data_IF_221548631759
#
_entry.id   IF_221548631759
#
_cell.length_a   1.000
_cell.length_b   1.000
_cell.length_c   1.000
_cell.angle_alpha   90.00
_cell.angle_beta   90.00
_cell.angle_gamma   90.00
#
_symmetry.space_group_name_H-M   'P 1'
#
loop_
_entity.id
_entity.type
_entity.pdbx_description
1 polymer ?
#
# COMPACT_ATOMS: atom_id res chain seq x y z
N UNK A 1 -10.60 31.26 23.99
CA UNK A 1 -11.09 29.98 25.22
C UNK A 1 -9.78 29.74 25.69
N UNK A 2 -10.19 29.06 27.35
CA UNK A 2 -9.48 28.34 28.31
C UNK A 2 -9.63 26.73 27.46
N UNK A 3 -8.40 26.00 27.85
CA UNK A 3 -8.61 24.70 27.39
C UNK A 3 -9.53 23.81 28.38
N UNK A 4 -9.82 24.54 29.44
CA UNK A 4 -11.29 23.75 30.32
C UNK A 4 -12.71 24.17 29.56
N UNK A 5 -12.72 25.28 28.56
CA UNK A 5 -14.08 25.78 27.71
C UNK A 5 -13.73 24.88 27.04
N UNK A 6 -12.57 24.71 25.91
CA UNK A 6 -13.04 23.36 25.06
C UNK A 6 -12.87 21.97 25.48
N UNK A 7 -12.32 21.94 26.73
CA UNK A 7 -12.58 20.39 27.01
C UNK A 7 -14.14 20.32 27.53
N UNK A 8 -14.88 21.31 27.30
CA UNK A 8 -16.82 20.82 27.32
C UNK A 8 -16.92 20.17 26.06
N UNK A 9 -16.27 20.60 24.75
CA UNK A 9 -16.93 20.11 23.72
C UNK A 9 -16.56 19.02 22.83
N UNK A 10 -17.15 18.21 23.51
CA UNK A 10 -16.85 16.38 23.43
C UNK A 10 -17.46 15.81 22.26
N UNK A 11 -18.40 16.31 22.33
CA UNK A 11 -19.77 15.78 21.56
C UNK A 11 -20.25 16.18 20.61
N UNK A 12 -20.68 15.52 19.51
CA UNK A 12 -21.94 15.74 18.36
C UNK A 12 -23.16 16.75 19.13
N UNK A 13 -23.76 16.38 19.99
CA UNK A 13 -25.06 17.51 20.78
C UNK A 13 -24.04 18.86 21.70
N UNK A 14 -22.66 18.45 21.77
CA UNK A 14 -22.00 19.94 22.37
C UNK A 14 -21.25 20.71 21.33
N UNK A 15 -21.04 20.27 19.76
CA UNK A 15 -19.95 20.33 19.10
C UNK A 15 -18.75 19.84 19.86
N UNK A 16 -17.96 19.19 18.52
CA UNK A 16 -16.55 18.83 18.81
C UNK A 16 -15.36 19.50 18.36
N UNK A 17 -15.12 20.22 19.76
CA UNK A 17 -13.93 20.99 19.26
C UNK A 17 -12.79 20.17 19.79
N UNK A 18 -11.67 20.77 19.01
CA UNK A 18 -10.01 20.56 18.88
C UNK A 18 -9.35 21.56 19.22
N UNK A 19 -7.80 21.54 19.40
CA UNK A 19 -7.18 22.79 19.24
C UNK A 19 -6.24 22.39 18.38
N UNK A 20 -5.05 23.25 18.07
CA UNK A 20 -3.39 23.17 17.13
C UNK A 20 -3.23 24.44 17.40
N UNK A 21 -1.54 23.91 17.87
CA UNK A 21 -1.32 25.56 18.54
C UNK A 21 -1.76 26.10 19.39
N UNK A 22 -2.32 27.37 18.93
CA UNK A 22 -2.96 28.42 20.34
C UNK A 22 -3.86 28.43 19.20
N UNK A 23 -4.82 27.96 18.13
CA UNK A 23 -6.10 28.19 17.50
C UNK A 23 -7.20 26.73 18.14
N UNK A 24 -8.49 27.18 17.95
CA UNK A 24 -9.32 26.06 18.22
C UNK A 24 -10.41 26.18 17.04
N UNK A 25 -10.73 24.81 17.19
CA UNK A 25 -11.14 24.51 15.99
C UNK A 25 -12.99 24.11 16.21
N UNK A 26 -14.20 24.57 15.61
CA UNK A 26 -14.71 22.99 15.51
C UNK A 26 -15.39 22.45 14.50
N UNK A 27 -14.91 21.23 14.48
CA UNK A 27 -14.39 20.03 13.69
C UNK A 27 -15.80 19.08 13.36
N UNK A 28 -17.03 19.82 14.27
CA UNK A 28 -18.28 19.19 14.31
C UNK A 28 -18.98 18.55 12.91
N UNK A 29 -18.79 19.24 12.00
CA UNK A 29 -19.19 19.00 10.96
C UNK A 29 -18.14 18.18 9.94
N UNK A 30 -17.62 18.08 10.39
CA UNK A 30 -15.97 17.34 9.58
C UNK A 30 -15.84 15.93 10.29
N UNK A 31 -16.41 15.48 11.22
CA UNK A 31 -16.04 13.80 12.11
C UNK A 31 -16.39 13.38 10.91
N UNK A 32 -17.75 13.11 10.03
CA UNK A 32 -18.08 12.59 9.46
C UNK A 32 -17.50 12.54 7.84
N UNK A 33 -16.61 13.48 7.72
CA UNK A 33 -16.02 13.73 6.49
C UNK A 33 -14.43 13.07 6.95
N UNK A 34 -13.92 12.75 8.12
CA UNK A 34 -12.80 12.72 8.29
C UNK A 34 -12.08 10.87 7.40
N UNK A 35 -11.25 11.68 7.04
CA UNK A 35 -10.81 10.20 5.57
C UNK A 35 -10.37 8.95 6.80
N UNK A 36 -10.11 9.17 7.85
CA UNK A 36 -9.55 8.26 8.99
C UNK A 36 -10.86 7.16 9.63
N UNK A 37 -12.01 8.01 9.00
CA UNK A 37 -13.43 8.21 10.16
C UNK A 37 -13.31 8.60 11.28
N UNK A 38 -14.83 8.57 11.80
CA UNK A 38 -15.16 9.55 12.55
C UNK A 38 -14.53 9.02 14.49
N UNK A 39 -14.27 7.72 14.66
CA UNK A 39 -13.97 7.31 15.71
C UNK A 39 -12.48 8.34 15.76
N UNK A 40 -11.62 7.99 14.91
CA UNK A 40 -10.08 8.55 15.39
C UNK A 40 -10.17 10.03 15.22
N UNK A 41 -10.93 11.29 14.69
CA UNK A 41 -11.24 12.24 15.05
C UNK A 41 -11.98 12.65 16.50
N UNK A 42 -12.76 11.74 16.86
CA UNK A 42 -13.16 12.45 18.38
C UNK A 42 -11.99 11.69 19.30
N UNK A 43 -11.30 11.23 19.35
CA UNK A 43 -10.54 10.95 20.54
C UNK A 43 -9.35 12.01 20.90
N UNK A 44 -9.66 13.54 19.63
CA UNK A 44 -8.81 14.46 20.16
C UNK A 44 -10.06 15.31 20.38
N UNK A 45 -11.47 14.87 20.30
CA UNK A 45 -12.25 16.22 21.08
C UNK A 45 -12.17 16.40 22.53
N UNK A 46 -12.29 17.88 22.60
CA UNK A 46 -11.88 18.82 24.03
C UNK A 46 -10.71 18.98 24.06
N UNK A 47 -9.71 18.31 22.81
CA UNK A 47 -7.73 18.95 23.36
C UNK A 47 -7.06 18.65 21.99
N UNK A 48 -5.99 18.67 22.53
CA UNK A 48 -5.09 18.90 20.74
C UNK A 48 -4.74 18.06 20.20
N UNK A 49 -4.67 18.17 19.00
CA UNK A 49 -4.46 17.69 17.53
C UNK A 49 -2.94 16.99 17.81
N UNK A 50 -2.15 17.95 18.42
CA UNK A 50 -0.58 17.63 18.08
C UNK A 50 -0.11 16.08 18.41
N UNK A 51 -0.71 15.33 19.44
CA UNK A 51 -0.34 14.26 19.38
C UNK A 51 -0.69 12.64 18.20
N UNK A 52 -1.79 13.61 18.08
CA UNK A 52 -2.67 12.65 16.88
C UNK A 52 -1.93 13.09 15.68
N UNK A 53 -1.90 14.20 15.08
CA UNK A 53 -0.26 14.75 13.65
C UNK A 53 0.85 14.30 14.07
N UNK A 54 1.59 14.38 15.45
CA UNK A 54 2.76 13.55 15.54
C UNK A 54 2.75 12.21 14.82
N UNK A 55 1.52 11.37 14.73
CA UNK A 55 1.54 9.78 14.25
C UNK A 55 1.10 9.55 12.85
N UNK A 56 0.59 10.94 11.90
CA UNK A 56 -0.04 11.02 11.48
C UNK A 56 0.29 12.41 10.24
N UNK A 57 2.01 12.25 10.02
CA UNK A 57 1.97 13.82 9.48
C UNK A 57 1.74 14.10 8.09
N UNK A 58 0.72 13.19 7.49
CA UNK A 58 -0.32 13.43 6.49
C UNK A 58 -1.34 14.53 6.94
N UNK A 59 -0.97 14.85 8.20
CA UNK A 59 -1.89 16.48 9.06
C UNK A 59 -1.45 17.18 9.02
N UNK A 60 0.25 17.48 8.50
CA UNK A 60 1.05 18.34 8.68
C UNK A 60 1.07 18.82 6.94
N UNK A 61 0.43 18.38 5.95
CA UNK A 61 0.33 18.89 4.82
C UNK A 61 -0.27 20.59 4.86
N UNK A 62 0.80 21.07 3.66
CA UNK A 62 -0.81 22.33 3.66
C UNK A 62 -1.88 22.50 3.14
N UNK A 63 -2.19 21.65 2.64
CA UNK A 63 -3.83 21.55 1.87
C UNK A 63 -4.54 20.91 3.18
N UNK A 64 -4.18 19.99 4.23
CA UNK A 64 -4.65 19.74 5.16
C UNK A 64 -4.69 20.78 6.16
N UNK A 65 -3.16 21.59 6.26
CA UNK A 65 -3.47 23.10 7.56
C UNK A 65 -4.93 23.92 7.00
N UNK A 66 -4.81 24.07 5.39
CA UNK A 66 -5.75 24.87 4.91
C UNK A 66 -7.53 24.30 5.05
N UNK A 67 -7.34 22.62 5.14
CA UNK A 67 -8.76 22.63 5.29
C UNK A 67 -9.30 22.87 6.93
N UNK A 68 -8.53 22.28 7.83
CA UNK A 68 -8.67 22.92 9.16
C UNK A 68 -8.77 23.88 9.50
N UNK A 69 -8.28 25.41 8.78
CA UNK A 69 -8.29 27.00 9.25
C UNK A 69 -9.96 26.87 8.89
N UNK A 70 -10.83 25.98 7.66
CA UNK A 70 -12.26 26.29 7.37
C UNK A 70 -12.95 26.24 9.11
N UNK A 71 -12.55 25.45 9.56
CA UNK A 71 -13.42 24.99 11.08
C UNK A 71 -12.72 25.99 12.20
N UNK A 72 -12.02 26.82 11.82
CA UNK A 72 -11.58 28.34 13.02
C UNK A 72 -12.72 28.28 13.65
N UNK A 73 -12.76 28.50 15.21
CA UNK A 73 -13.68 29.14 15.47
C UNK A 73 -13.21 30.35 16.65
N UNK A 74 -11.83 30.34 17.16
CA UNK A 74 -10.94 31.05 18.10
C UNK A 74 -9.65 30.78 18.23
N UNK A 75 -9.04 31.28 19.65
CA UNK A 75 -7.64 31.26 19.81
C UNK A 75 -7.77 31.04 21.38
N UNK A 76 -6.85 30.36 21.90
CA UNK A 76 -6.83 29.58 23.43
C UNK A 76 -6.67 31.19 24.28
N UNK A 77 -6.84 31.25 25.10
CA UNK A 77 -6.11 32.29 26.54
C UNK A 77 -4.52 32.39 26.18
N UNK A 78 -4.25 33.69 26.29
CA UNK A 78 -2.57 33.53 26.52
C UNK A 78 -2.19 32.87 27.36
N UNK A 79 -2.72 32.63 28.69
CA UNK A 79 -2.22 31.76 29.77
C UNK A 79 -2.26 30.17 29.71
N UNK A 80 -3.32 29.85 28.47
CA UNK A 80 -3.24 28.58 27.97
C UNK A 80 -2.52 28.17 26.66
N UNK A 81 -1.70 29.26 26.26
CA UNK A 81 -1.11 29.81 24.96
C UNK A 81 0.21 28.16 25.07
N UNK A 82 0.64 28.16 25.64
CA UNK A 82 2.19 27.16 26.72
C UNK A 82 1.30 25.64 26.17
N UNK A 83 2.10 24.81 25.36
CA UNK A 83 1.87 23.51 25.28
C UNK A 83 2.19 22.95 26.95
N UNK A 84 1.03 21.79 27.09
CA UNK A 84 1.26 21.21 28.44
C UNK A 84 2.39 20.53 28.84
N UNK A 85 3.20 20.99 29.67
CA UNK A 85 4.33 19.39 29.73
C UNK A 85 4.18 18.54 29.71
N UNK A 86 4.05 17.26 29.09
CA UNK A 86 3.53 16.10 28.72
C UNK A 86 4.19 15.32 27.91
N UNK A 87 5.60 14.43 28.00
CA UNK A 87 6.31 13.56 27.18
C UNK A 87 6.37 13.43 26.00
N UNK A 88 5.98 14.21 24.57
CA UNK A 88 6.22 13.95 23.27
C UNK A 88 6.86 13.60 22.76
N UNK A 89 7.83 12.35 23.37
CA UNK A 89 8.34 11.24 22.59
C UNK A 89 7.89 11.38 21.02
N UNK A 90 8.76 11.25 20.28
CA UNK A 90 8.50 11.18 18.93
C UNK A 90 8.30 9.97 18.67
N UNK A 91 6.61 9.20 18.56
CA UNK A 91 6.67 7.66 18.20
C UNK A 91 7.32 6.99 16.89
N UNK A 92 7.89 8.08 16.54
CA UNK A 92 8.78 7.18 15.07
C UNK A 92 10.24 7.82 15.69
N UNK A 93 10.74 7.82 16.58
CA UNK A 93 11.85 7.86 17.22
C UNK A 93 12.65 6.85 17.14
N UNK A 94 12.08 5.32 16.81
CA UNK A 94 12.84 4.09 17.22
C UNK A 94 12.45 3.46 15.61
N UNK A 95 12.45 4.45 14.69
CA UNK A 95 12.11 3.72 13.37
C UNK A 95 13.88 3.28 13.08
N UNK A 96 13.65 2.69 12.09
CA UNK A 96 14.97 2.22 11.33
C UNK A 96 15.42 2.94 10.43
N UNK A 97 17.10 3.19 10.30
CA UNK A 97 17.42 3.84 9.22
C UNK A 97 17.20 3.41 7.89
N UNK A 98 17.16 3.94 6.71
CA UNK A 98 16.71 3.83 5.18
C UNK A 98 17.76 4.33 4.06
N UNK A 99 17.79 3.33 3.50
CA UNK A 99 19.10 4.01 2.28
C UNK A 99 18.45 5.00 1.99
N UNK A 100 19.08 6.22 1.74
CA UNK A 100 19.41 7.64 1.37
C UNK A 100 18.82 7.76 -0.40
N UNK A 101 19.34 6.77 -0.92
CA UNK A 101 18.67 6.35 -2.66
C UNK A 101 16.97 6.49 -3.14
N UNK A 102 16.00 6.22 -1.61
CA UNK A 102 14.90 5.76 -1.56
C UNK A 102 14.07 7.79 -1.74
N UNK A 103 13.10 7.59 -2.73
CA UNK A 103 12.33 8.53 -3.09
C UNK A 103 11.03 8.49 -2.03
N UNK A 104 11.19 9.52 -0.94
CA UNK A 104 10.62 9.81 0.12
C UNK A 104 9.21 10.13 0.09
N UNK A 105 8.15 9.87 -0.07
CA UNK A 105 6.57 10.59 0.12
C UNK A 105 6.27 10.83 1.58
N UNK A 106 6.27 10.04 2.06
CA UNK A 106 6.35 10.97 4.11
C UNK A 106 7.26 10.12 4.86
N UNK A 107 7.71 10.84 5.81
CA UNK A 107 9.12 10.43 7.09
C UNK A 107 8.26 9.52 8.16
N UNK A 108 6.70 10.06 8.25
CA UNK A 108 6.02 9.74 9.78
C UNK A 108 4.64 9.65 9.39
N UNK A 109 4.16 8.44 8.99
CA UNK A 109 5.01 7.44 9.00
C UNK A 109 5.67 7.38 7.73
N UNK A 110 6.83 6.24 7.53
CA UNK A 110 7.59 6.32 6.55
C UNK A 110 7.50 5.53 5.40
N UNK A 111 7.29 6.45 4.27
CA UNK A 111 6.82 5.76 3.42
C UNK A 111 7.64 6.08 2.09
N UNK A 112 8.22 5.09 1.15
CA UNK A 112 9.25 5.67 -0.08
C UNK A 112 9.15 4.24 -1.04
N UNK A 113 9.27 4.76 -2.15
CA UNK A 113 9.69 4.00 -3.39
C UNK A 113 11.16 4.41 -3.80
N UNK A 114 11.84 3.15 -4.32
CA UNK A 114 12.90 2.89 -5.16
C UNK A 114 12.94 4.12 -6.15
N UNK A 115 14.07 4.62 -6.70
CA UNK A 115 13.98 5.02 -8.08
C UNK A 115 13.68 4.73 -9.09
N UNK A 116 12.93 5.15 -9.84
CA UNK A 116 12.52 3.97 -11.10
C UNK A 116 13.66 3.46 -12.24
N UNK A 117 14.69 4.09 -12.36
CA UNK A 117 15.99 3.21 -13.14
C UNK A 117 16.59 2.57 -12.55
N UNK A 118 16.38 2.38 -11.05
CA UNK A 118 16.94 0.93 -10.23
C UNK A 118 15.91 0.12 -10.25
N UNK A 119 14.72 0.31 -10.24
CA UNK A 119 13.23 -0.76 -10.09
C UNK A 119 13.74 -2.09 -10.75
N UNK A 120 13.91 -1.72 -11.96
CA UNK A 120 14.16 -3.01 -12.97
C UNK A 120 15.47 -3.42 -12.92
N UNK A 121 16.35 -3.05 -12.48
CA UNK A 121 17.90 -3.57 -12.69
C UNK A 121 17.98 -4.66 -12.17
N UNK A 122 17.29 -5.21 -11.32
CA UNK A 122 17.48 -6.70 -10.52
C UNK A 122 16.10 -7.64 -10.68
N UNK A 123 15.89 -8.54 -11.18
CA UNK A 123 14.52 -9.45 -10.94
C UNK A 123 14.13 -9.70 -9.26
N UNK A 124 15.39 -9.78 -8.57
CA UNK A 124 15.05 -9.51 -7.12
C UNK A 124 15.08 -8.15 -6.82
N UNK A 125 14.13 -7.02 -5.83
CA UNK A 125 14.80 -5.86 -5.50
C UNK A 125 15.39 -6.41 -4.40
N UNK A 126 16.47 -5.22 -4.08
CA UNK A 126 17.50 -5.52 -2.61
C UNK A 126 16.65 -4.92 -1.88
N UNK A 127 16.80 -5.38 -0.64
CA UNK A 127 16.02 -5.43 0.22
C UNK A 127 15.70 -3.95 1.14
N UNK A 128 17.13 -2.98 0.94
CA UNK A 128 17.49 -1.78 0.93
C UNK A 128 17.12 -0.72 0.21
N UNK A 129 16.09 -1.06 -1.10
CA UNK A 129 15.27 -0.56 -2.56
C UNK A 129 14.10 -0.96 -2.04
N UNK A 130 13.64 -1.81 -1.60
CA UNK A 130 12.20 -2.64 -1.49
C UNK A 130 11.89 -1.69 -1.17
N UNK A 131 10.31 -1.05 -1.91
CA UNK A 131 9.56 -0.18 -1.59
C UNK A 131 8.94 0.10 -0.31
N UNK A 132 8.82 0.77 0.40
CA UNK A 132 7.99 0.88 1.77
C UNK A 132 6.83 1.67 2.24
N UNK A 133 6.07 1.13 3.01
CA UNK A 133 4.26 1.53 2.90
C UNK A 133 4.30 1.22 4.46
N UNK A 134 4.58 2.41 5.20
CA UNK A 134 4.30 2.06 6.84
C UNK A 134 2.71 2.88 6.82
N UNK A 135 2.36 2.62 7.71
CA UNK A 135 0.94 3.25 8.32
C UNK A 135 1.01 3.99 9.54
N UNK A 136 1.82 3.35 10.35
CA UNK A 136 2.24 3.66 11.58
C UNK A 136 3.95 3.29 11.67
N UNK A 137 4.56 3.71 13.38
CA UNK A 137 5.34 3.63 13.66
C UNK A 137 6.16 1.99 13.66
N UNK A 138 7.25 2.05 13.52
CA UNK A 138 8.02 0.73 12.96
C UNK A 138 7.84 -0.17 14.62
N UNK A 139 7.48 -1.27 14.88
CA UNK A 139 7.73 -1.64 16.24
C UNK A 139 9.06 -2.18 16.61
N UNK A 140 9.45 -1.76 17.52
CA UNK A 140 10.74 -2.38 18.28
C UNK A 140 10.30 -3.76 19.12
N UNK A 141 10.93 -5.24 18.17
CA UNK A 141 10.10 -6.63 18.62
C UNK A 141 11.28 -7.40 19.23
N UNK A 142 11.49 -7.58 20.33
CA UNK A 142 12.91 -8.59 20.96
C UNK A 142 12.22 -9.81 20.53
N UNK A 143 12.73 -10.71 19.81
CA UNK A 143 12.66 -11.75 19.06
C UNK A 143 12.64 -13.28 20.53
N UNK A 144 13.62 -13.35 21.25
CA UNK A 144 12.99 -14.07 22.41
C UNK A 144 11.63 -14.16 23.05
N UNK A 145 11.00 -12.77 23.31
CA UNK A 145 9.72 -12.55 23.71
C UNK A 145 8.50 -12.58 22.45
N UNK A 146 8.77 -12.47 22.01
CA UNK A 146 7.62 -12.25 20.64
C UNK A 146 6.87 -13.88 20.72
N UNK A 147 5.69 -13.59 20.03
CA UNK A 147 4.76 -14.47 20.21
C UNK A 147 3.77 -13.86 19.07
N UNK A 148 3.32 -14.99 18.20
CA UNK A 148 1.98 -15.23 17.43
C UNK A 148 0.88 -16.30 18.24
N UNK A 149 -0.14 -14.89 17.96
CA UNK A 149 -1.17 -15.63 18.58
C UNK A 149 -1.90 -16.16 16.94
N UNK A 150 -2.31 -17.93 17.17
CA UNK A 150 -3.34 -18.33 16.34
C UNK A 150 -4.54 -18.73 16.90
N UNK A 151 -5.76 -18.24 16.84
CA UNK A 151 -7.06 -18.85 17.54
C UNK A 151 -7.58 -19.60 16.28
N UNK A 152 -7.53 -21.21 17.49
CA UNK A 152 -8.24 -22.13 16.58
C UNK A 152 -10.14 -22.53 16.78
N UNK A 153 -10.47 -23.18 16.38
CA UNK A 153 -11.63 -23.96 16.78
C UNK A 153 -11.63 -24.24 17.81
N UNK A 154 -13.19 -23.51 18.78
CA UNK A 154 -13.73 -24.16 19.57
C UNK A 154 -12.92 -23.15 20.93
N UNK A 155 -12.31 -21.98 20.79
CA UNK A 155 -11.58 -21.16 21.63
C UNK A 155 -10.12 -21.75 22.31
N UNK A 156 -9.92 -22.48 21.29
CA UNK A 156 -8.17 -22.71 21.52
C UNK A 156 -7.49 -22.08 21.18
N UNK A 157 -6.05 -21.39 21.56
CA UNK A 157 -5.39 -20.74 20.91
C UNK A 157 -4.27 -21.12 21.03
N UNK A 158 -3.32 -21.13 19.70
CA UNK A 158 -2.29 -21.22 19.67
C UNK A 158 -1.21 -20.09 20.28
N UNK A 159 0.09 -20.11 20.93
CA UNK A 159 1.26 -19.33 21.31
C UNK A 159 2.46 -19.72 20.82
N UNK A 160 2.73 -19.05 19.84
CA UNK A 160 3.93 -19.65 18.88
C UNK A 160 4.90 -18.68 19.18
N UNK A 161 6.38 -19.33 19.80
CA UNK A 161 7.26 -18.11 19.43
C UNK A 161 7.99 -18.17 18.29
N UNK A 162 8.91 -17.22 17.55
CA UNK A 162 9.69 -17.14 16.33
C UNK A 162 10.24 -18.61 16.36
N UNK A 163 11.49 -19.31 17.34
CA UNK A 163 11.70 -20.47 17.45
C UNK A 163 10.58 -21.62 16.96
N UNK A 164 9.67 -21.78 17.67
CA UNK A 164 8.10 -22.76 17.15
C UNK A 164 8.08 -22.57 15.72
N UNK A 165 7.58 -21.32 15.43
CA UNK A 165 7.44 -21.34 13.82
C UNK A 165 8.42 -21.72 13.05
N UNK A 166 9.53 -21.13 13.48
CA UNK A 166 10.92 -21.76 12.45
C UNK A 166 11.00 -23.36 12.89
N UNK A 167 11.20 -23.95 13.83
CA UNK A 167 11.56 -25.40 14.17
C UNK A 167 10.16 -26.47 13.89
N UNK A 168 8.84 -26.05 14.12
CA UNK A 168 7.78 -26.55 13.90
C UNK A 168 7.22 -27.11 12.64
N UNK A 169 7.32 -25.58 12.09
CA UNK A 169 6.53 -26.26 10.07
C UNK A 169 8.13 -26.07 9.12
N UNK A 170 7.74 -26.57 7.99
CA UNK A 170 8.64 -26.88 7.12
C UNK A 170 8.98 -25.47 6.38
N UNK A 171 10.13 -24.84 5.98
CA UNK A 171 10.04 -24.06 5.56
C UNK A 171 9.82 -23.95 3.99
N UNK A 172 9.15 -22.91 3.78
CA UNK A 172 8.93 -22.96 2.63
C UNK A 172 9.26 -21.17 1.49
N UNK A 173 9.96 -21.35 0.08
CA UNK A 173 10.32 -20.40 -0.10
C UNK A 173 9.27 -19.98 -1.27
N UNK A 174 8.90 -18.60 -1.87
CA UNK A 174 7.62 -17.65 -2.46
C UNK A 174 8.44 -17.03 -3.20
N UNK A 175 8.81 -16.57 -4.78
CA UNK A 175 9.35 -15.43 -5.24
C UNK A 175 8.08 -14.86 -5.22
N UNK A 176 7.66 -13.32 -4.72
CA UNK A 176 6.51 -12.72 -4.71
C UNK A 176 6.43 -11.26 -5.41
N UNK A 177 6.08 -10.76 -6.00
CA UNK A 177 5.65 -9.28 -5.82
C UNK A 177 4.77 -8.78 -4.81
N UNK A 178 5.23 -7.47 -4.47
CA UNK A 178 3.92 -7.13 -3.96
C UNK A 178 3.94 -5.93 -4.15
N UNK A 179 2.80 -5.23 -4.66
CA UNK A 179 2.13 -4.15 -5.68
C UNK A 179 1.33 -3.16 -4.16
N UNK A 180 1.54 -2.33 -4.33
CA UNK A 180 0.43 -1.20 -3.19
C UNK A 180 -1.05 -0.77 -3.95
N UNK A 181 -2.18 -0.61 -3.45
CA UNK A 181 -3.57 -0.61 -4.34
C UNK A 181 -2.62 0.86 -4.91
N UNK A 182 -1.97 1.75 -4.27
CA UNK A 182 -1.76 3.32 -4.80
C UNK A 182 -0.79 3.49 -5.64
N UNK A 183 -0.42 2.58 -6.31
CA UNK A 183 1.25 2.33 -7.24
C UNK A 183 0.61 3.45 -8.88
N UNK A 184 1.29 4.14 -8.93
CA UNK A 184 0.86 5.24 -10.14
C UNK A 184 -0.49 6.25 -9.62
N UNK A 185 -0.43 6.36 -8.01
CA UNK A 185 -1.50 7.56 -7.66
C UNK A 185 -1.53 8.96 -8.53
N UNK A 186 0.26 9.07 -8.50
CA UNK A 186 0.69 10.64 -9.07
C UNK A 186 -0.18 10.75 -10.21
N UNK A 187 -0.53 9.71 -11.31
CA UNK A 187 -1.46 9.75 -12.80
C UNK A 187 -2.67 10.33 -12.40
N UNK A 188 -3.58 9.68 -11.68
CA UNK A 188 -4.47 9.97 -11.11
C UNK A 188 -5.08 11.55 -10.77
N UNK A 189 -3.29 11.83 -10.29
CA UNK A 189 -3.67 13.39 -9.49
C UNK A 189 -3.46 14.24 -10.33
N UNK A 190 -2.90 13.96 -11.71
CA UNK A 190 -3.05 14.73 -13.37
C UNK A 190 -4.74 14.99 -13.80
N UNK A 191 -5.77 14.23 -13.23
CA UNK A 191 -7.12 13.94 -14.30
C UNK A 191 -7.86 14.84 -12.95
N UNK A 192 -7.48 14.48 -11.39
CA UNK A 192 -8.41 15.71 -10.70
C UNK A 192 -7.48 15.23 -9.02
N UNK A 193 -7.71 16.05 -8.13
CA UNK A 193 -7.03 15.70 -7.05
C UNK A 193 -7.67 14.60 -6.52
N UNK A 194 -6.91 13.83 -5.59
CA UNK A 194 -6.91 12.94 -5.29
C UNK A 194 -6.22 12.32 -3.46
N UNK A 195 -7.07 11.83 -2.82
CA UNK A 195 -6.39 11.65 -1.34
C UNK A 195 -5.57 10.63 -1.15
N UNK A 196 -4.09 10.64 -1.03
CA UNK A 196 -3.46 9.80 -0.40
C UNK A 196 -1.76 9.70 -1.12
N UNK A 197 -0.86 9.02 -0.50
CA UNK A 197 0.52 9.55 -0.41
C UNK A 197 1.06 9.22 -2.31
N UNK A 198 1.75 10.23 -2.84
CA UNK A 198 1.58 10.65 -4.46
C UNK A 198 2.62 9.81 -4.91
N UNK A 199 2.58 8.37 -5.07
CA UNK A 199 3.15 7.19 -5.32
C UNK A 199 3.64 7.79 -7.26
N UNK A 200 4.56 7.21 -7.36
CA UNK A 200 5.23 6.94 -9.18
C UNK A 200 4.86 5.89 -9.13
N UNK A 201 6.00 4.86 -10.28
CA UNK A 201 5.69 3.85 -10.45
C UNK A 201 6.26 2.63 -10.01
N UNK A 202 6.85 3.50 -8.77
CA UNK A 202 7.99 2.12 -8.22
C UNK A 202 7.05 1.74 -6.35
N UNK A 203 6.18 1.89 -6.52
CA UNK A 203 5.16 1.32 -5.24
C UNK A 203 5.00 -0.33 -5.42
N UNK A 204 5.95 -0.62 -5.89
CA UNK A 204 5.89 -2.36 -6.00
C UNK A 204 7.57 -2.74 -5.60
N UNK A 205 7.32 -4.19 -5.38
CA UNK A 205 8.99 -4.79 -5.74
C UNK A 205 8.84 -6.04 -5.56
N UNK A 206 9.67 -6.97 -5.99
CA UNK A 206 9.80 -8.39 -6.32
C UNK A 206 10.91 -9.32 -4.98
N UNK A 207 10.24 -10.24 -4.11
CA UNK A 207 11.88 -10.69 -3.30
C UNK A 207 11.23 -12.27 -3.18
N UNK A 208 12.21 -13.26 -2.67
CA UNK A 208 11.90 -14.42 -2.23
C UNK A 208 11.34 -14.47 -1.31
N UNK A 209 10.33 -14.76 -0.68
CA UNK A 209 10.13 -14.76 0.68
C UNK A 209 10.43 -15.82 1.59
N UNK A 210 10.99 -16.72 2.52
CA UNK A 210 10.80 -17.74 3.23
C UNK A 210 10.11 -17.85 4.41
N UNK A 211 9.38 -19.05 4.67
CA UNK A 211 8.48 -18.79 6.20
C UNK A 211 7.89 -20.42 6.27
N UNK A 212 7.00 -20.21 7.24
CA UNK A 212 5.77 -21.19 7.39
C UNK A 212 4.74 -21.19 6.39
N UNK A 213 4.29 -22.39 5.50
CA UNK A 213 2.96 -22.20 5.36
C UNK A 213 1.50 -21.63 6.30
N UNK A 214 0.94 -20.55 6.16
CA UNK A 214 0.03 -19.99 6.28
C UNK A 214 -1.52 -21.61 6.24
N UNK A 215 -1.41 -22.39 5.86
CA UNK A 215 -2.29 -23.23 5.50
C UNK A 215 -1.49 -24.42 6.53
N UNK A 216 -0.19 -24.49 6.96
CA UNK A 216 0.55 -25.60 7.85
C UNK A 216 0.47 -24.77 9.09
N UNK A 217 -0.11 -23.97 9.26
CA UNK A 217 0.20 -23.43 10.54
C UNK A 217 -1.75 -23.38 11.47
N UNK A 218 -2.42 -23.28 10.33
CA UNK A 218 -3.90 -23.36 10.31
C UNK A 218 -4.66 -24.82 10.80
N UNK A 219 -3.87 -25.82 9.99
CA UNK A 219 -3.78 -27.23 10.12
C UNK A 219 -3.50 -27.59 11.28
N UNK A 220 -2.45 -26.75 12.00
CA UNK A 220 -2.08 -27.34 13.04
C UNK A 220 -2.45 -26.68 14.29
N UNK A 221 -3.22 -25.73 14.02
CA UNK A 221 -4.71 -24.93 15.19
C UNK A 221 -5.89 -25.91 14.84
N UNK A 222 -6.25 -26.57 14.01
CA UNK A 222 -7.19 -27.92 14.35
C UNK A 222 -7.90 -27.45 13.28
N UNK A 223 -8.08 -26.72 12.63
CA UNK A 223 -8.64 -26.50 11.17
C UNK A 223 -8.51 -27.35 9.89
N UNK A 224 -9.54 -27.42 8.82
CA UNK A 224 -9.61 -28.46 7.95
C UNK A 224 -9.06 -27.67 6.83
N UNK A 225 -9.52 -28.15 5.60
CA UNK A 225 -8.93 -27.57 4.40
C UNK A 225 -9.98 -26.75 4.07
N UNK A 226 -11.49 -27.44 4.56
CA UNK A 226 -13.05 -27.23 4.31
C UNK A 226 -13.18 -25.70 5.52
N UNK A 227 -14.07 -24.77 5.20
CA UNK A 227 -14.27 -23.58 6.27
C UNK A 227 -14.96 -24.62 7.24
N UNK A 228 -15.03 -23.75 8.25
CA UNK A 228 -15.31 -24.48 9.37
C UNK A 228 -17.13 -24.58 9.37
N UNK A 229 -18.03 -23.90 8.60
CA UNK A 229 -19.34 -24.00 8.21
C UNK A 229 -19.82 -23.69 7.10
N UNK A 230 -21.05 -24.01 6.56
CA UNK A 230 -21.50 -22.89 5.54
C UNK A 230 -21.11 -21.31 5.32
N UNK A 231 -21.51 -20.85 4.72
CA UNK A 231 -20.70 -19.21 4.24
C UNK A 231 -19.74 -18.95 4.07
N UNK A 232 -18.83 -17.82 3.57
CA UNK A 232 -17.62 -17.45 3.55
C UNK A 232 -16.82 -17.21 4.53
N UNK A 233 -16.01 -17.47 4.72
CA UNK A 233 -15.21 -17.54 5.75
C UNK A 233 -14.26 -16.30 5.43
N UNK A 234 -13.05 -15.82 6.06
CA UNK A 234 -11.89 -15.47 6.71
C UNK A 234 -10.68 -15.64 7.12
N UNK A 235 -9.79 -15.31 7.10
CA UNK A 235 -8.67 -15.34 7.88
C UNK A 235 -8.37 -13.91 7.83
N UNK A 236 -8.51 -13.36 9.20
CA UNK A 236 -7.79 -11.79 9.57
C UNK A 236 -6.37 -12.11 10.33
N UNK A 237 -5.75 -10.88 10.43
CA UNK A 237 -4.24 -10.79 10.75
C UNK A 237 -4.26 -9.57 11.38
N UNK A 238 -3.54 -9.17 12.12
CA UNK A 238 -2.79 -7.97 12.74
C UNK A 238 -1.83 -7.92 12.80
N UNK A 239 -1.18 -6.53 13.08
CA UNK A 239 0.05 -5.73 13.12
C UNK A 239 0.39 -5.62 14.38
N UNK A 240 1.75 -5.73 14.93
CA UNK A 240 2.04 -5.29 16.12
C UNK A 240 1.77 -3.35 16.38
N UNK A 241 1.50 -2.92 14.93
CA UNK A 241 1.79 -1.39 14.70
C UNK A 241 0.64 -1.42 14.92
N UNK A 242 -0.17 0.14 16.07
CA UNK A 242 -0.69 0.35 16.68
C UNK A 242 -1.41 2.09 16.65
N UNK A 243 -2.05 2.52 16.05
CA UNK A 243 -2.70 4.06 16.32
C UNK A 243 -2.30 4.30 17.61
N UNK A 244 -2.98 6.01 18.14
CA UNK A 244 -2.76 6.40 19.38
C UNK A 244 -4.40 5.77 20.50
N UNK A 245 -5.09 5.23 19.85
CA UNK A 245 -6.03 4.71 20.45
C UNK A 245 -5.84 3.24 20.63
N UNK A 246 -4.71 2.39 20.28
CA UNK A 246 -4.19 1.51 20.25
C UNK A 246 -4.79 0.15 19.64
N UNK A 247 -5.67 1.08 18.50
CA UNK A 247 -6.24 -0.22 17.39
C UNK A 247 -4.69 -0.48 16.05
N UNK A 248 -4.93 -2.08 15.95
CA UNK A 248 -3.80 -2.51 15.38
C UNK A 248 -4.10 -1.98 13.95
N UNK A 249 -3.35 -2.46 12.71
CA UNK A 249 -3.29 -2.86 11.44
C UNK A 249 -3.89 -3.75 11.24
N UNK A 250 -4.82 -4.34 10.34
CA UNK A 250 -5.24 -5.19 10.29
C UNK A 250 -5.98 -5.44 9.23
N UNK A 251 -5.67 -7.11 8.40
CA UNK A 251 -6.79 -7.25 7.00
C UNK A 251 -6.93 -8.54 7.09
N UNK A 252 -7.75 -8.81 6.19
CA UNK A 252 -7.87 -10.10 5.75
C UNK A 252 -8.26 -10.56 4.32
N UNK A 253 -8.01 -12.31 4.29
CA UNK A 253 -8.39 -13.03 2.78
C UNK A 253 -9.36 -14.03 3.15
N UNK A 254 -9.65 -14.43 2.27
CA UNK A 254 -10.75 -15.59 2.22
C UNK A 254 -10.08 -16.86 2.66
N UNK A 255 -10.90 -17.64 3.58
CA UNK A 255 -10.75 -18.74 4.18
C UNK A 255 -9.74 -19.78 2.96
N UNK A 256 -10.53 -20.21 1.96
CA UNK A 256 -9.80 -21.00 0.72
C UNK A 256 -8.77 -20.66 0.19
N UNK A 257 -8.01 -19.22 -0.03
CA UNK A 257 -7.05 -18.94 0.01
C UNK A 257 -5.70 -19.07 0.82
N UNK A 258 -6.60 -19.06 2.39
CA UNK A 258 -5.46 -19.12 3.33
C UNK A 258 -5.16 -20.55 3.43
N UNK A 259 -6.02 -21.34 3.17
CA UNK A 259 -5.81 -23.20 3.18
C UNK A 259 -5.41 -23.46 2.34
N UNK A 260 -6.02 -22.91 0.92
CA UNK A 260 -4.91 -23.36 -0.33
C UNK A 260 -3.29 -23.48 -0.70
N UNK A 261 -3.14 -24.86 -0.85
CA UNK A 261 -1.87 -25.63 -1.00
C UNK A 261 -1.21 -24.68 -2.28
N UNK A 262 -2.34 -24.04 -3.16
CA UNK A 262 -1.78 -23.33 -4.59
C UNK A 262 -1.49 -21.87 -4.56
N UNK A 263 -2.49 -21.13 -3.79
CA UNK A 263 -2.13 -20.22 -3.19
C UNK A 263 -0.86 -19.48 -2.15
N UNK A 264 -0.35 -20.62 -1.91
CA UNK A 264 1.47 -20.30 -1.19
C UNK A 264 1.34 -18.94 -0.43
N UNK A 265 0.36 -18.88 0.14
CA UNK A 265 0.22 -17.30 1.71
C UNK A 265 1.29 -18.16 2.47
N UNK A 266 2.31 -17.63 2.74
CA UNK A 266 3.38 -17.18 4.06
C UNK A 266 2.89 -16.53 5.31
N UNK A 267 3.54 -17.28 6.29
CA UNK A 267 3.74 -16.66 7.25
C UNK A 267 5.61 -16.19 7.54
N UNK A 268 5.96 -15.45 6.57
CA UNK A 268 7.31 -15.10 6.17
C UNK A 268 8.23 -14.25 7.45
N UNK A 269 9.44 -15.01 7.60
CA UNK A 269 10.50 -14.65 8.28
C UNK A 269 11.83 -14.48 7.60
N UNK A 270 11.89 -14.79 6.34
CA UNK A 270 12.49 -14.42 5.52
C UNK A 270 12.51 -13.57 4.54
N UNK A 271 13.05 -12.46 4.14
CA UNK A 271 13.38 -12.04 2.72
C UNK A 271 14.73 -12.09 2.04
N UNK A 272 14.53 -12.41 0.47
CA UNK A 272 16.00 -11.99 -0.28
C UNK A 272 16.85 -13.12 0.36
N UNK A 273 16.76 -14.21 1.00
CA UNK A 273 17.74 -15.02 1.65
C UNK A 273 18.37 -14.76 3.27
N UNK A 274 17.76 -13.38 3.61
CA UNK A 274 18.09 -13.09 5.02
C UNK A 274 16.94 -12.77 5.90
N UNK A 275 16.83 -12.73 7.52
CA UNK A 275 16.14 -12.01 8.43
C UNK A 275 15.32 -11.15 7.68
N UNK A 276 13.95 -10.93 8.14
CA UNK A 276 12.98 -9.45 7.47
C UNK A 276 13.71 -8.37 8.36
N UNK A 277 13.84 -7.39 7.31
CA UNK A 277 13.95 -6.14 7.79
C UNK A 277 13.29 -5.74 8.66
N UNK A 278 13.13 -4.70 9.66
CA UNK A 278 12.37 -3.71 10.38
C UNK A 278 10.72 -3.14 9.64
N UNK A 279 11.44 -2.46 8.43
CA UNK A 279 10.89 -2.11 7.71
C UNK A 279 9.57 -2.72 6.90
N UNK A 280 9.83 -3.79 6.76
CA UNK A 280 9.56 -5.57 6.02
C UNK A 280 8.61 -6.36 7.03
N UNK A 281 8.84 -6.04 8.44
CA UNK A 281 7.61 -6.70 9.12
C UNK A 281 8.74 -7.75 10.11
N UNK A 282 9.66 -7.82 10.60
CA UNK A 282 10.32 -8.18 11.48
C UNK A 282 9.63 -8.59 13.01
N UNK A 283 9.51 -9.85 13.30
CA UNK A 283 9.73 -10.72 13.19
C UNK A 283 9.07 -11.89 11.57
N UNK A 284 8.02 -11.77 11.51
CA UNK A 284 7.10 -11.82 10.72
C UNK A 284 6.14 -11.23 10.01
N UNK A 285 6.20 -11.49 8.71
CA UNK A 285 4.94 -10.80 8.11
C UNK A 285 3.94 -12.02 7.37
N UNK A 286 2.56 -11.67 7.05
CA UNK A 286 1.98 -12.37 6.43
C UNK A 286 2.35 -11.85 4.65
N UNK A 287 2.75 -13.12 3.92
CA UNK A 287 2.39 -12.84 2.16
C UNK A 287 1.50 -13.58 1.59
N UNK A 288 0.96 -12.87 1.10
CA UNK A 288 -0.11 -13.30 -0.09
C UNK A 288 0.08 -13.11 -1.37
N UNK A 289 0.74 -14.10 -2.17
CA UNK A 289 1.21 -14.07 -3.14
C UNK A 289 0.00 -13.58 -4.67
N UNK A 290 -0.05 -12.49 -5.39
CA UNK A 290 -1.10 -12.47 -6.34
C UNK A 290 -2.24 -11.52 -5.83
N UNK A 291 -1.76 -10.97 -4.06
CA UNK A 291 -3.03 -10.04 -4.01
C UNK A 291 -2.34 -9.06 -3.39
N UNK A 292 -3.11 -8.05 -3.27
CA UNK A 292 -2.77 -6.16 -3.45
C UNK A 292 -1.89 -6.26 -1.64
N UNK A 293 -0.75 -5.35 -1.88
CA UNK A 293 0.12 -5.27 -0.75
C UNK A 293 -0.23 -5.34 0.53
N UNK A 294 -1.69 -4.58 0.66
CA UNK A 294 -2.55 -4.47 1.89
C UNK A 294 -2.64 -5.36 2.71
N UNK A 295 -3.25 -7.06 2.17
CA UNK A 295 -3.33 -7.85 2.55
C UNK A 295 -2.09 -8.53 3.69
N UNK A 296 -0.71 -8.06 2.92
CA UNK A 296 0.28 -9.12 3.50
C UNK A 296 1.10 -8.09 4.82
N UNK A 297 -0.08 -8.54 6.40
CA UNK A 297 0.51 -7.78 7.37
C UNK A 297 1.93 -7.46 7.63
N UNK A 298 2.50 -7.04 8.27
CA UNK A 298 3.32 -6.68 8.79
C UNK A 298 3.57 -6.98 10.43
N UNK A 299 4.87 -7.25 10.94
CA UNK A 299 4.91 -7.37 12.58
C UNK A 299 3.69 -7.89 12.90
N UNK A 300 3.83 -9.21 12.17
CA UNK A 300 1.92 -10.00 12.53
C UNK A 300 2.11 -10.53 14.59
N UNK A 301 1.43 -9.80 14.90
CA UNK A 301 0.73 -10.58 16.21
C UNK A 301 -0.33 -11.78 16.43
N UNK A 302 -1.63 -11.64 15.72
CA UNK A 302 -2.61 -12.46 15.36
C UNK A 302 -2.92 -12.97 14.33
N UNK A 303 -3.66 -14.26 14.15
CA UNK A 303 -4.11 -14.64 13.10
C UNK A 303 -5.37 -15.46 13.48
N UNK A 304 -6.39 -14.81 12.73
CA UNK A 304 -8.17 -15.37 13.72
C UNK A 304 -8.21 -15.93 12.23
N UNK A 305 -9.62 -16.87 12.18
CA UNK A 305 -10.31 -17.12 11.62
C UNK A 305 -12.00 -16.61 11.96
N UNK A 306 -12.65 -16.12 11.10
CA UNK A 306 -14.07 -15.35 11.56
C UNK A 306 -14.86 -15.75 10.26
N UNK A 307 -16.00 -15.61 10.42
CA UNK A 307 -17.10 -15.88 9.25
C UNK A 307 -17.32 -14.17 8.75
N UNK A 308 -16.70 -13.13 8.89
CA UNK A 308 -16.89 -11.78 8.77
C UNK A 308 -15.47 -11.64 8.26
N UNK A 309 -15.22 -10.67 6.86
CA UNK A 309 -13.75 -9.94 6.56
C UNK A 309 -13.43 -9.22 8.09
N UNK A 310 -12.04 -8.90 8.39
CA UNK A 310 -11.42 -8.18 9.60
C UNK A 310 -12.54 -6.59 9.52
N UNK A 311 -12.77 -6.46 10.80
CA UNK A 311 -13.41 -5.39 11.02
C UNK A 311 -12.34 -4.16 11.16
N UNK A 312 -10.77 -3.64 11.13
CA UNK A 312 -10.23 -3.53 10.33
C UNK A 312 -10.57 -2.22 9.43
N UNK A 313 -10.36 -0.61 9.62
CA UNK A 313 -10.96 0.45 8.88
C UNK A 313 -9.88 0.31 7.85
N UNK A 314 -8.91 -0.38 7.24
CA UNK A 314 -8.16 -0.76 6.21
C UNK A 314 -8.77 -1.63 5.10
N UNK A 315 -9.30 -2.49 6.15
CA UNK A 315 -10.38 -3.60 5.39
C UNK A 315 -11.65 -3.75 4.88
N UNK A 316 -12.21 -2.12 5.84
CA UNK A 316 -13.41 -1.86 5.69
C UNK A 316 -13.72 -0.50 4.59
N UNK A 317 -13.03 0.25 5.34
CA UNK A 317 -13.28 1.50 4.71
C UNK A 317 -12.12 2.29 3.84
N UNK A 318 -11.54 1.07 3.51
CA UNK A 318 -10.07 1.64 2.66
C UNK A 318 -9.86 0.44 1.33
N UNK A 319 -8.95 1.01 0.72
CA UNK A 319 -8.01 0.14 -0.54
C UNK A 319 -9.55 -0.82 -1.16
N UNK A 320 -10.35 0.06 -1.82
CA UNK A 320 -11.88 -0.15 -2.66
C UNK A 320 -11.91 0.73 -3.83
N UNK A 321 -12.26 0.14 -4.93
CA UNK A 321 -12.14 0.89 -6.36
C UNK A 321 -13.90 1.49 -6.30
N UNK A 322 -13.82 2.72 -6.95
CA UNK A 322 -15.58 3.39 -7.08
C UNK A 322 -15.24 3.66 -8.50
N UNK A 323 -16.56 4.01 -9.23
CA UNK A 323 -17.00 4.39 -10.43
C UNK A 323 -16.20 6.11 -9.83
N UNK A 324 -15.75 6.71 -11.13
CA UNK A 324 -15.10 8.12 -11.37
C UNK A 324 -16.04 8.99 -10.55
N UNK A 325 -17.58 8.71 -11.16
CA UNK A 325 -19.08 9.81 -10.87
C UNK A 325 -18.93 10.18 -9.14
N UNK A 326 -18.30 9.15 -8.15
CA UNK A 326 -18.30 8.88 -7.24
C UNK A 326 -17.56 10.06 -6.09
N UNK A 327 -17.77 11.16 -5.51
CA UNK A 327 -16.97 11.81 -4.38
C UNK A 327 -17.14 11.25 -2.94
N UNK A 328 -16.50 12.47 -2.45
CA UNK A 328 -16.22 12.71 -0.95
C UNK A 328 -17.26 12.23 0.20
N UNK A 329 -18.50 13.22 -0.31
CA UNK A 329 -19.65 13.04 -0.26
C UNK A 329 -20.55 12.34 -0.19
N UNK A 330 -20.15 11.25 -1.06
CA UNK A 330 -21.07 10.25 -1.63
C UNK A 330 -20.86 8.83 -1.55
N UNK A 331 -19.68 8.81 -1.28
CA UNK A 331 -18.87 7.35 -1.17
C UNK A 331 -19.43 6.47 0.14
N UNK A 332 -20.07 5.52 -0.20
CA UNK A 332 -20.48 4.02 0.59
C UNK A 332 -19.64 2.94 0.35
N UNK A 333 -18.61 2.93 1.08
CA UNK A 333 -17.86 1.90 1.67
C UNK A 333 -18.30 0.42 1.37
N UNK A 334 -19.63 0.35 1.75
CA UNK A 334 -20.15 -1.30 1.90
C UNK A 334 -20.71 -1.53 0.04
N UNK A 335 -20.43 -0.34 -0.80
CA UNK A 335 -21.24 -0.79 -2.01
C UNK A 335 -19.98 -1.05 -2.98
N UNK A 336 -18.58 -1.59 -2.53
CA UNK A 336 -17.97 -2.15 -3.17
C UNK A 336 -16.98 -2.87 -2.38
N UNK A 337 -16.39 -4.15 -2.87
CA UNK A 337 -15.24 -4.88 -2.40
C UNK A 337 -14.13 -4.59 -2.12
N UNK A 338 -13.42 -5.16 -0.78
CA UNK A 338 -12.21 -4.85 -0.32
C UNK A 338 -11.49 -5.31 -1.99
N UNK A 339 -10.24 -4.74 -2.35
CA UNK A 339 -9.49 -4.82 -3.13
C UNK A 339 -8.88 -6.50 -2.92
N UNK A 340 -8.51 -7.54 -3.49
CA UNK A 340 -7.66 -8.28 -3.18
C UNK A 340 -6.99 -8.78 -4.36
N UNK A 341 -7.09 -9.62 -5.10
CA UNK A 341 -6.45 -9.40 -6.73
C UNK A 341 -6.31 -8.18 -7.76
N UNK A 342 -4.96 -7.76 -7.48
CA UNK A 342 -4.99 -6.92 -8.59
C UNK A 342 -5.31 -6.76 -10.02
N UNK A 343 -5.98 -5.92 -10.76
CA UNK A 343 -5.49 -6.11 -12.09
C UNK A 343 -4.15 -5.83 -12.79
N UNK A 344 -3.96 -6.58 -14.36
CA UNK A 344 -2.68 -6.60 -15.33
C UNK A 344 -2.37 -4.62 -15.02
N UNK A 345 -0.98 -4.95 -15.19
CA UNK A 345 -0.52 -3.49 -14.92
C UNK A 345 0.89 -3.44 -15.61
N UNK A 346 1.34 -2.07 -15.62
CA UNK A 346 3.16 -2.19 -16.50
C UNK A 346 3.41 -0.89 -16.54
N UNK A 347 4.86 -0.62 -16.25
CA UNK A 347 5.36 0.73 -16.59
C UNK A 347 6.35 0.91 -16.90
N UNK A 348 6.84 1.94 -17.56
CA UNK A 348 8.10 2.13 -17.93
C UNK A 348 8.93 2.96 -17.42
N UNK A 349 10.43 2.11 -16.74
CA UNK A 349 11.55 2.42 -16.01
C UNK A 349 12.71 3.03 -16.77
N UNK A 350 12.44 2.89 -17.80
CA UNK A 350 13.90 3.75 -18.79
C UNK A 350 13.52 3.75 -20.01
N UNK A 351 13.34 4.79 -21.17
CA UNK A 351 14.03 6.14 -19.95
C UNK A 351 13.41 6.85 -18.91
N UNK A 352 13.79 8.14 -18.59
CA UNK A 352 12.87 8.54 -17.59
C UNK A 352 12.07 9.72 -18.75
N UNK A 353 10.69 10.37 -17.92
CA UNK A 353 10.18 11.23 -18.42
C UNK A 353 11.52 12.51 -19.03
N UNK A 354 11.14 13.05 -19.97
CA UNK A 354 11.53 14.04 -20.13
C UNK A 354 13.34 14.10 -20.80
N UNK A 355 13.99 12.90 -20.47
CA UNK A 355 15.33 12.81 -21.07
C UNK A 355 15.79 12.72 -22.35
N UNK A 356 16.74 13.67 -22.49
CA UNK A 356 17.47 13.72 -24.68
C UNK A 356 17.95 12.41 -24.13
N UNK A 357 17.59 11.68 -25.57
CA UNK A 357 18.04 10.26 -25.70
C UNK A 357 18.82 10.02 -27.38
N UNK A 358 20.06 9.46 -27.26
CA UNK A 358 20.40 9.32 -28.56
C UNK A 358 19.85 8.77 -29.86
N UNK A 359 20.18 9.49 -31.09
CA UNK A 359 19.67 8.87 -31.91
C UNK A 359 19.88 7.62 -32.21
N UNK A 360 19.50 6.78 -33.45
CA UNK A 360 20.11 5.22 -33.26
C UNK A 360 18.98 4.19 -32.90
N UNK A 361 19.75 3.49 -32.01
CA UNK A 361 19.21 2.43 -30.83
C UNK A 361 18.34 2.97 -29.44
N UNK A 362 17.40 3.04 -29.22
CA UNK A 362 16.83 3.30 -28.28
C UNK A 362 16.55 1.72 -27.27
N UNK A 363 16.96 1.60 -26.17
CA UNK A 363 16.59 0.42 -25.69
C UNK A 363 15.23 0.92 -24.68
N UNK A 364 14.59 0.56 -24.40
CA UNK A 364 13.41 0.49 -23.67
C UNK A 364 12.75 -0.30 -22.33
N UNK A 365 13.01 -0.34 -21.39
CA UNK A 365 13.06 -1.42 -20.23
C UNK A 365 11.47 -0.87 -19.14
N UNK A 366 10.95 -2.02 -18.77
CA UNK A 366 10.28 -2.06 -17.72
C UNK A 366 9.36 -2.99 -16.77
N UNK A 367 8.83 -3.19 -16.17
CA UNK A 367 7.79 -4.39 -15.73
C UNK A 367 6.38 -4.26 -16.09
N UNK A 368 5.73 -5.98 -16.13
CA UNK A 368 4.64 -5.82 -16.39
C UNK A 368 3.94 -7.30 -14.86
N UNK A 369 3.01 -6.91 -14.14
CA UNK A 369 2.68 -7.63 -13.65
C UNK A 369 0.96 -8.13 -13.48
N UNK A 370 0.67 -9.25 -13.00
CA UNK A 370 -1.28 -9.21 -12.61
C UNK A 370 -1.27 -10.06 -11.64
N UNK A 371 -2.25 -9.79 -10.79
CA UNK A 371 -2.70 -10.21 -9.58
C UNK A 371 -3.11 -11.83 -10.11
N UNK A 372 -3.76 -12.46 -8.34
CA UNK A 372 -4.36 -13.81 -8.76
C UNK A 372 -3.25 -15.03 -9.63
N UNK A 373 -2.15 -15.06 -9.96
CA UNK A 373 -0.94 -15.87 -10.51
C UNK A 373 -1.11 -15.68 -12.08
N UNK A 374 -1.95 -14.51 -12.55
CA UNK A 374 -1.70 -14.93 -13.77
C UNK A 374 -0.68 -14.16 -14.78
N UNK A 375 -0.07 -15.15 -15.42
CA UNK A 375 1.02 -14.81 -16.04
C UNK A 375 0.85 -13.42 -17.07
N UNK A 376 1.95 -12.74 -17.21
CA UNK A 376 2.34 -11.98 -18.62
C UNK A 376 2.58 -12.85 -19.62
N UNK A 377 1.33 -12.28 -20.70
CA UNK A 377 1.60 -13.27 -21.67
C UNK A 377 1.95 -12.35 -22.90
N UNK A 378 2.19 -11.26 -22.59
CA UNK A 378 2.64 -10.17 -23.90
C UNK A 378 2.71 -8.57 -23.19
N UNK A 379 4.05 -7.70 -23.25
CA UNK A 379 3.63 -6.46 -23.02
C UNK A 379 4.26 -5.73 -24.86
N UNK A 380 3.13 -4.58 -24.85
CA UNK A 380 3.24 -3.75 -26.07
C UNK A 380 4.18 -2.36 -26.07
N UNK A 381 4.99 -2.18 -26.71
CA UNK A 381 5.18 -1.18 -26.92
C UNK A 381 5.49 -0.38 -27.80
N UNK A 382 5.53 1.30 -28.31
CA UNK A 382 4.89 1.65 -28.96
C UNK A 382 5.61 3.35 -29.05
N UNK A 383 4.97 4.07 -30.50
CA UNK A 383 5.33 5.34 -30.56
C UNK A 383 3.63 6.01 -30.16
N UNK A 384 3.42 7.05 -29.74
CA UNK A 384 2.39 7.49 -29.22
C UNK A 384 2.44 9.01 -30.11
N UNK A 385 1.05 9.21 -30.66
CA UNK A 385 0.88 10.67 -31.36
C UNK A 385 1.74 11.90 -30.33
N UNK A 386 2.64 12.42 -30.96
CA UNK A 386 3.01 13.93 -30.18
C UNK A 386 1.88 15.10 -30.91
N UNK A 387 1.77 15.90 -29.93
CA UNK A 387 1.05 17.03 -30.26
C UNK A 387 1.41 17.90 -31.11
N UNK A 388 1.33 17.83 -32.60
CA UNK A 388 1.43 19.11 -33.98
C UNK A 388 1.77 18.11 -34.79
N UNK A 389 2.00 16.74 -34.83
CA UNK A 389 2.46 16.29 -36.31
C UNK A 389 1.07 15.01 -36.90
N UNK A 390 1.09 15.49 -38.29
CA UNK A 390 0.69 14.58 -38.87
C UNK A 390 1.58 13.63 -39.51
N UNK A 391 1.69 12.03 -39.30
CA UNK A 391 2.36 11.34 -39.13
C UNK A 391 1.27 10.17 -38.93
N UNK A 392 1.37 8.78 -39.01
CA UNK A 392 0.87 7.65 -38.97
C UNK A 392 1.09 6.68 -38.00
N UNK A 393 -0.12 5.81 -37.21
CA UNK A 393 0.26 4.87 -36.33
C UNK A 393 1.58 4.16 -36.45
N UNK A 394 2.60 4.38 -35.69
CA UNK A 394 3.80 3.95 -36.11
C UNK A 394 4.32 2.35 -34.99
N UNK A 395 4.54 1.88 -36.18
CA UNK A 395 4.70 0.07 -35.95
C UNK A 395 4.58 -0.04 -34.26
N UNK A 396 3.32 -1.27 -33.76
CA UNK A 396 3.52 -1.58 -32.44
C UNK A 396 4.81 -2.65 -33.08
N UNK A 397 5.46 -2.81 -32.08
CA UNK A 397 6.76 -3.96 -31.78
C UNK A 397 6.58 -4.83 -30.57
N UNK A 398 6.53 -5.99 -31.10
CA UNK A 398 6.51 -6.66 -29.62
C UNK A 398 7.90 -6.68 -29.15
N UNK A 399 8.01 -7.18 -27.52
CA UNK A 399 9.55 -7.12 -27.30
C UNK A 399 9.75 -8.59 -27.33
N UNK A 400 11.27 -9.16 -27.20
CA UNK A 400 12.07 -10.05 -26.75
C UNK A 400 11.45 -10.39 -25.44
N UNK A 401 11.34 -12.11 -24.73
CA UNK A 401 11.24 -12.31 -23.86
C UNK A 401 12.24 -12.32 -22.94
N UNK A 402 13.04 -12.33 -21.60
CA UNK A 402 13.94 -12.87 -21.17
C UNK A 402 13.36 -13.23 -20.12
N UNK A 403 13.82 -14.31 -19.26
CA UNK A 403 13.59 -14.85 -17.68
C UNK A 403 12.04 -15.62 -17.45
N UNK A 404 11.73 -16.72 -18.07
CA UNK A 404 10.75 -17.68 -17.69
C UNK A 404 10.94 -18.12 -16.46
N UNK A 405 10.43 -17.47 -15.76
CA UNK A 405 10.73 -18.11 -14.75
C UNK A 405 8.90 -18.99 -14.17
N UNK A 406 9.61 -20.31 -13.98
CA UNK A 406 8.60 -21.64 -14.59
C UNK A 406 7.72 -21.67 -12.96
N UNK A 407 6.81 -21.22 -12.76
CA UNK A 407 5.81 -20.83 -11.72
C UNK A 407 4.66 -20.38 -11.69
N UNK A 408 3.90 -20.54 -10.85
CA UNK A 408 2.91 -19.73 -10.60
C UNK A 408 3.08 -18.52 -10.86
N UNK A 409 2.17 -16.92 -11.80
CA UNK A 409 3.06 -15.90 -11.72
C UNK A 409 2.57 -14.73 -10.91
N UNK A 410 3.10 -15.08 -9.74
CA UNK A 410 3.47 -14.57 -8.76
C UNK A 410 4.35 -12.93 -8.77
N UNK A 411 5.32 -13.43 -9.69
CA UNK A 411 6.34 -12.55 -9.40
C UNK A 411 5.94 -11.73 -10.94
N UNK A 412 6.67 -10.15 -11.03
CA UNK A 412 7.00 -9.51 -11.90
C UNK A 412 7.27 -10.28 -13.26
N UNK A 413 7.20 -9.66 -14.78
CA UNK A 413 8.00 -10.03 -15.92
C UNK A 413 8.94 -8.55 -16.31
N UNK A 414 9.89 -9.11 -15.80
CA UNK A 414 11.10 -7.52 -16.89
C UNK A 414 10.98 -7.44 -18.04
N UNK A 415 11.10 -6.53 -18.89
CA UNK A 415 10.65 -6.78 -19.96
C UNK A 415 11.70 -5.58 -20.81
N UNK A 416 12.61 -6.06 -21.81
CA UNK A 416 13.10 -4.68 -22.95
C UNK A 416 12.60 -4.95 -24.23
N UNK A 417 12.74 -3.60 -24.91
CA UNK A 417 12.40 -3.38 -25.96
C UNK A 417 13.52 -2.55 -26.94
N UNK A 418 14.05 -2.81 -28.00
CA UNK A 418 14.82 -2.09 -28.81
C UNK A 418 14.33 -1.77 -30.34
N UNK A 419 14.46 -0.20 -30.18
CA UNK A 419 13.55 0.11 -31.65
C UNK A 419 14.34 1.22 -32.06
N UNK A 420 14.48 1.64 -33.48
CA UNK A 420 15.32 2.93 -33.68
C UNK A 420 14.54 4.18 -33.72
N UNK A 421 15.21 4.98 -33.41
CA UNK A 421 14.86 6.34 -33.11
C UNK A 421 15.67 7.51 -34.51
N UNK A 422 15.12 8.41 -34.71
CA UNK A 422 15.57 9.49 -35.70
C UNK A 422 15.82 10.89 -35.16
N UNK A 423 16.71 11.06 -35.58
CA UNK A 423 17.11 12.31 -34.91
C UNK A 423 16.70 13.22 -34.77
N UNK A 424 16.41 14.82 -33.70
CA UNK A 424 15.07 15.24 -33.83
C UNK A 424 13.65 15.02 -33.50
N UNK A 425 13.44 14.27 -33.16
CA UNK A 425 12.20 13.28 -33.07
C UNK A 425 11.69 13.67 -31.91
N UNK A 426 10.49 14.19 -31.63
CA UNK A 426 9.43 14.12 -30.09
C UNK A 426 9.24 12.67 -29.58
N UNK A 427 9.12 12.07 -28.97
CA UNK A 427 8.59 10.76 -28.58
C UNK A 427 7.33 10.64 -27.52
N UNK A 428 6.33 10.12 -27.58
CA UNK A 428 5.87 9.93 -26.29
C UNK A 428 5.86 7.77 -26.60
N UNK A 429 6.92 7.53 -25.27
CA UNK A 429 6.65 5.60 -25.34
C UNK A 429 5.87 5.25 -24.47
N UNK A 430 5.02 4.44 -24.80
CA UNK A 430 3.92 3.58 -24.26
C UNK A 430 3.94 2.70 -23.52
N UNK A 431 3.61 1.95 -22.95
CA UNK A 431 3.14 0.28 -23.05
C UNK A 431 2.34 -0.38 -22.14
N UNK A 432 1.56 -1.29 -22.38
CA UNK A 432 0.73 -2.10 -21.74
C UNK A 432 0.63 -3.52 -22.10
N UNK A 433 0.85 -4.14 -20.89
CA UNK A 433 0.64 -5.41 -21.22
C UNK A 433 -0.83 -6.53 -20.96
N UNK A 434 -1.45 -7.65 -21.36
CA UNK A 434 -1.81 -8.78 -21.18
C UNK A 434 -1.53 -9.65 -20.56
N UNK A 435 -2.39 -10.27 -19.51
CA UNK A 435 -2.46 -11.01 -19.01
C UNK A 435 -3.01 -12.73 -19.18
N UNK A 436 -2.63 -13.92 -18.94
CA UNK A 436 -2.48 -15.34 -19.12
C UNK A 436 -4.55 -15.33 -19.48
N UNK A 437 -5.38 -14.55 -18.85
CA UNK A 437 -6.66 -14.27 -18.71
C UNK A 437 -7.06 -13.16 -19.99
N UNK A 438 -6.53 -12.85 -20.81
CA UNK A 438 -6.37 -11.90 -21.66
C UNK A 438 -6.99 -10.75 -21.41
N UNK A 439 -6.89 -10.20 -20.00
CA UNK A 439 -7.35 -8.58 -19.64
C UNK A 439 -5.96 -8.08 -20.21
N UNK A 440 -6.40 -6.18 -20.05
CA UNK A 440 -5.64 -5.61 -20.65
C UNK A 440 -5.33 -4.49 -19.74
N UNK A 441 -5.14 -3.46 -19.81
CA UNK A 441 -4.75 -2.55 -19.41
C UNK A 441 -5.64 -1.36 -20.54
N UNK A 442 -6.46 -0.48 -19.80
CA UNK A 442 -7.36 1.05 -20.11
C UNK A 442 -6.42 1.82 -20.73
N UNK A 443 -6.97 2.95 -21.62
CA UNK A 443 -5.92 3.41 -22.34
C UNK A 443 -5.82 4.54 -21.82
N UNK A 444 -6.66 5.19 -20.85
CA UNK A 444 -6.21 6.70 -20.14
C UNK A 444 -6.97 6.27 -18.82
N UNK A 445 -6.26 7.82 -17.72
CA UNK A 445 -6.97 7.50 -16.45
C UNK A 445 -7.91 8.01 -16.19
N UNK A 446 -8.19 8.62 -16.91
CA UNK A 446 -10.23 9.37 -16.37
C UNK A 446 -10.87 8.40 -15.82
N UNK A 447 -11.45 7.41 -17.20
CA UNK A 447 -12.30 6.29 -16.71
C UNK A 447 -12.39 5.91 -16.03
N UNK A 448 -10.91 5.74 -15.18
CA UNK A 448 -10.65 4.50 -13.95
C UNK A 448 -10.25 5.68 -12.65
N UNK A 449 -10.23 6.84 -13.01
CA UNK A 449 -10.20 8.03 -11.89
C UNK A 449 -11.01 7.48 -10.58
N UNK A 450 -10.75 7.76 -9.56
CA UNK A 450 -11.45 7.22 -8.30
C UNK A 450 -10.93 8.07 -6.98
N UNK A 451 -11.82 8.56 -6.03
CA UNK A 451 -11.24 10.02 -5.24
C UNK A 451 -9.87 9.18 -4.04
N UNK A 452 -9.80 7.79 -4.34
CA UNK A 452 -8.61 7.50 -3.26
C UNK A 452 -7.44 7.66 -4.09
N UNK A 453 -7.68 7.29 -5.82
CA UNK A 453 -6.11 7.13 -6.25
C UNK A 453 -5.41 5.86 -6.55
N UNK A 454 -6.46 4.58 -5.87
CA UNK A 454 -6.11 3.68 -6.18
C UNK A 454 -6.90 2.88 -7.48
N UNK A 455 -5.49 1.61 -7.70
CA UNK A 455 -5.94 0.81 -8.49
C UNK A 455 -5.41 1.88 -10.28
N UNK A 456 -4.74 2.43 -10.34
CA UNK A 456 -4.18 3.08 -11.79
C UNK A 456 -3.30 2.35 -12.25
N UNK A 457 -4.04 1.68 -13.42
CA UNK A 457 -3.48 0.82 -14.13
C UNK A 457 -3.82 1.40 -16.00
N UNK A 458 -4.18 2.13 -16.53
CA UNK A 458 -4.37 2.81 -17.45
C UNK A 458 -2.54 2.79 -17.84
N UNK A 459 -2.40 2.87 -19.73
CA UNK A 459 -1.46 2.49 -20.24
C UNK A 459 -0.37 3.99 -19.57
N UNK A 460 0.81 3.68 -19.34
CA UNK A 460 1.98 3.99 -18.54
C UNK A 460 2.42 5.04 -20.07
N UNK A 461 3.12 6.31 -20.05
CA UNK A 461 3.41 7.18 -20.83
C UNK A 461 4.44 8.18 -20.82
N UNK A 462 5.81 7.88 -21.12
CA UNK A 462 6.93 8.42 -21.06
C UNK A 462 6.85 9.55 -22.24
N UNK A 463 7.35 10.86 -22.00
CA UNK A 463 7.51 11.68 -23.26
C UNK A 463 9.11 11.79 -22.74
N UNK A 464 9.65 11.65 -24.40
CA UNK A 464 11.66 11.95 -24.64
C UNK A 464 11.50 12.35 -25.82
N UNK A 465 13.09 13.23 -25.99
CA UNK A 465 13.64 13.73 -26.61
C UNK A 465 14.56 12.88 -27.65
N UNK A 466 14.94 13.09 -29.16
CA UNK A 466 15.82 12.23 -29.74
C UNK A 466 17.03 13.54 -29.95
#
# INVERSE_FOLDING_TARGET
>A
YTREEVARHRTPGERVWVTHGTEVFDVTDFVELHPGGPDKLLLAAGGPLEPFWALYAVHSQPHVLELLREYKVGELSPEDSSPPAGDAQDPFAGDPPRHPALRVNSLKPFNAEPPPELLTQSFLTPNELFFTRNHLPVPAVEPGSYRLRVEGPGGRSLSLSLAELRGRFPKHEVTATLQCAGNRRSEMSRVRPVKGLPWDIGAIGTARWGGARLRDVLLHAGFGDDPPGDGEWHVCFEGLDVDASGTPYGASIPFRRAVSAEAEVLLAYEMNGQELPRDHGFPVRVVVPGVVGARSVKWLRSVAVSPSESPSHWQQNDYKGFCPSVDWDSVDFRAAPAIQELPVQSAITEPRPGAAVPAGELTVKGYAWSGGGREVIRVRGGKGRGQGGEGGMGGEREGNWWEKWRGRGWAWALWELRAPVAPGARLELLCKAVDSSYNVQPDSAAPIWNLRGVLSNAWHRVPVTV
#
